data_IF_818797701089
#
_entry.id   IF_818797701089
#
_cell.length_a   1.000
_cell.length_b   1.000
_cell.length_c   1.000
_cell.angle_alpha   90.00
_cell.angle_beta   90.00
_cell.angle_gamma   90.00
#
_symmetry.space_group_name_H-M   'P 1'
#
loop_
_entity.id
_entity.type
_entity.pdbx_description
1 polymer ?
#
# COMPACT_ATOMS: atom_id res chain seq x y z
N UNK A 1 -28.47 -22.10 48.34
CA UNK A 1 -28.47 -20.60 48.87
C UNK A 1 -28.68 -19.42 47.64
N UNK A 2 -30.25 -19.39 47.84
CA UNK A 2 -30.71 -18.26 47.21
C UNK A 2 -31.11 -17.10 47.95
N UNK A 3 -30.79 -16.08 47.38
CA UNK A 3 -30.88 -14.54 48.28
C UNK A 3 -30.85 -13.79 47.59
N UNK A 4 -31.87 -12.80 46.93
CA UNK A 4 -33.47 -12.03 47.63
C UNK A 4 -33.79 -11.58 46.00
N UNK A 5 -35.16 -11.27 46.65
CA UNK A 5 -36.22 -10.47 45.75
C UNK A 5 -36.08 -8.97 46.79
N UNK A 6 -36.11 -8.22 46.20
CA UNK A 6 -37.17 -6.60 46.07
C UNK A 6 -37.02 -5.37 45.85
N UNK A 7 -37.91 -5.05 44.87
CA UNK A 7 -38.22 -3.93 44.73
C UNK A 7 -37.95 -2.50 45.63
N UNK A 8 -38.00 -1.79 44.97
CA UNK A 8 -38.00 0.02 45.46
C UNK A 8 -38.33 0.80 44.40
N UNK A 9 -40.05 1.63 44.47
CA UNK A 9 -40.48 2.46 44.05
C UNK A 9 -39.17 3.85 43.29
N UNK A 10 -39.51 4.36 42.57
CA UNK A 10 -39.95 5.84 42.09
C UNK A 10 -39.93 5.96 40.72
N UNK A 11 -41.36 6.61 40.65
CA UNK A 11 -41.73 7.54 39.20
C UNK A 11 -41.49 8.31 39.64
N UNK A 12 -40.55 9.14 38.72
CA UNK A 12 -40.84 10.89 38.71
C UNK A 12 -41.07 11.40 37.04
N UNK A 13 -41.74 12.31 37.58
CA UNK A 13 -42.43 12.91 36.15
C UNK A 13 -41.68 14.02 35.93
N UNK A 14 -41.52 14.36 34.54
CA UNK A 14 -41.47 15.57 33.73
C UNK A 14 -40.22 16.64 33.57
N UNK A 15 -40.15 17.01 32.37
CA UNK A 15 -39.34 18.52 32.22
C UNK A 15 -38.03 19.05 32.11
N UNK A 16 -37.76 18.79 30.74
CA UNK A 16 -36.44 19.91 30.93
C UNK A 16 -36.20 20.87 31.61
N UNK A 17 -34.84 21.13 31.62
CA UNK A 17 -34.04 22.31 31.04
C UNK A 17 -32.52 21.85 31.20
N UNK A 18 -31.96 22.06 30.03
CA UNK A 18 -30.34 21.93 29.55
C UNK A 18 -29.56 22.56 30.83
N UNK A 19 -28.31 21.93 30.75
CA UNK A 19 -26.81 22.84 31.11
C UNK A 19 -26.44 21.83 30.51
N UNK A 20 -25.34 22.21 29.97
CA UNK A 20 -24.30 21.89 29.90
C UNK A 20 -23.10 21.19 30.75
N UNK A 21 -22.77 19.90 30.45
CA UNK A 21 -21.78 19.44 30.95
C UNK A 21 -20.49 18.69 30.22
N UNK A 22 -19.34 19.33 30.27
CA UNK A 22 -18.54 18.82 29.01
C UNK A 22 -18.26 17.46 29.75
N UNK A 23 -18.39 16.61 28.70
CA UNK A 23 -17.59 15.07 28.50
C UNK A 23 -16.51 15.42 27.37
N UNK A 24 -15.73 15.34 27.74
CA UNK A 24 -14.26 15.33 26.71
C UNK A 24 -14.78 13.95 26.47
N UNK A 25 -14.93 13.78 25.92
CA UNK A 25 -14.81 11.92 25.04
C UNK A 25 -13.42 12.45 24.33
N UNK A 26 -12.50 12.02 24.31
CA UNK A 26 -11.40 12.26 23.67
C UNK A 26 -11.96 11.18 22.56
N UNK A 27 -12.29 11.84 21.60
CA UNK A 27 -12.55 11.61 19.96
C UNK A 27 -10.93 11.33 19.82
N UNK A 28 -10.86 10.09 19.83
CA UNK A 28 -9.14 9.77 19.33
C UNK A 28 -9.50 10.47 17.61
N UNK A 29 -9.04 11.66 17.34
CA UNK A 29 -8.25 12.25 16.59
C UNK A 29 -7.46 11.68 15.44
N UNK A 30 -8.44 10.73 14.72
CA UNK A 30 -7.23 9.52 13.99
C UNK A 30 -7.04 11.02 12.58
N UNK A 31 -5.99 11.82 13.11
CA UNK A 31 -5.07 12.16 11.95
C UNK A 31 -5.01 11.80 10.70
N UNK A 32 -4.74 12.36 9.71
CA UNK A 32 -4.74 11.79 8.38
C UNK A 32 -2.95 11.07 8.39
N UNK A 33 -2.94 9.88 7.75
CA UNK A 33 -1.96 9.40 7.92
C UNK A 33 -0.38 10.27 7.35
N UNK A 34 0.82 10.34 8.09
CA UNK A 34 1.53 11.53 7.59
C UNK A 34 2.24 10.27 5.84
N UNK A 35 2.50 11.60 5.55
CA UNK A 35 2.93 11.25 3.80
C UNK A 35 4.46 10.92 4.15
N UNK A 36 5.16 9.54 3.45
CA UNK A 36 6.32 9.97 4.10
C UNK A 36 7.46 10.80 3.27
N UNK A 37 8.62 11.12 3.45
CA UNK A 37 9.47 13.00 2.62
C UNK A 37 9.80 12.49 1.63
N UNK A 38 9.43 11.24 0.93
CA UNK A 38 10.12 11.11 -0.11
C UNK A 38 8.83 11.20 -1.27
N UNK A 39 7.38 10.54 -0.53
CA UNK A 39 6.64 10.68 -1.75
C UNK A 39 5.98 12.19 -1.94
N UNK A 40 6.35 12.64 -3.15
CA UNK A 40 6.15 13.98 -4.01
C UNK A 40 5.79 13.26 -5.12
N UNK A 41 4.87 12.09 -5.12
CA UNK A 41 4.05 12.04 -6.43
C UNK A 41 3.15 12.79 -6.30
N UNK A 42 2.78 13.16 -7.43
CA UNK A 42 1.05 13.66 -8.01
C UNK A 42 0.28 13.14 -8.07
N UNK A 43 -0.56 12.34 -6.30
CA UNK A 43 -1.65 11.75 -6.71
C UNK A 43 -1.98 11.93 -4.83
N UNK A 44 -3.20 12.68 -5.23
CA UNK A 44 -4.73 13.71 -4.52
C UNK A 44 -5.76 12.78 -3.97
N UNK A 45 -5.52 11.60 -4.28
CA UNK A 45 -5.84 10.07 -4.09
C UNK A 45 -5.68 9.92 -2.67
N UNK A 46 -6.11 10.13 -2.20
CA UNK A 46 -6.00 9.52 -0.14
C UNK A 46 -6.53 8.53 -0.43
N UNK A 47 -6.93 6.91 -1.25
CA UNK A 47 -7.60 6.01 -1.52
C UNK A 47 -6.41 4.98 -2.03
N UNK A 48 -5.46 5.73 -2.37
CA UNK A 48 -4.38 5.40 -3.10
C UNK A 48 -3.56 5.01 -1.57
N UNK A 49 -2.48 3.85 -1.71
CA UNK A 49 -1.72 3.65 -0.26
C UNK A 49 -0.34 3.04 -0.79
N UNK A 50 -0.42 3.19 -2.22
CA UNK A 50 1.04 2.92 -3.11
C UNK A 50 1.17 3.66 -4.31
N UNK A 51 2.53 3.87 -5.00
CA UNK A 51 2.81 3.88 -6.70
C UNK A 51 3.23 3.13 -7.19
N UNK A 52 2.92 2.41 -8.48
CA UNK A 52 3.88 1.86 -8.87
C UNK A 52 4.18 2.00 -9.98
N UNK A 53 5.26 1.81 -10.68
CA UNK A 53 6.15 2.66 -11.75
C UNK A 53 6.89 1.34 -12.62
N UNK A 54 6.51 1.39 -13.59
CA UNK A 54 7.61 0.03 -14.67
C UNK A 54 8.65 1.19 -15.12
N UNK A 55 9.86 0.59 -14.98
CA UNK A 55 11.12 0.79 -15.16
C UNK A 55 11.71 0.45 -16.60
N UNK A 56 11.34 -0.55 -16.80
CA UNK A 56 11.64 -1.36 -18.15
C UNK A 56 12.29 -2.83 -17.70
N UNK A 57 12.44 -3.86 -18.78
CA UNK A 57 13.34 -4.40 -19.34
C UNK A 57 14.84 -5.06 -19.25
N UNK A 58 14.99 -3.72 -19.53
CA UNK A 58 16.61 -3.51 -19.83
C UNK A 58 17.35 -2.53 -18.99
N UNK A 59 18.83 -2.31 -19.12
CA UNK A 59 19.39 -1.94 -17.69
C UNK A 59 18.99 -0.09 -18.69
N UNK A 60 19.05 0.01 -19.72
CA UNK A 60 19.33 1.11 -20.65
C UNK A 60 17.81 1.59 -20.04
N UNK A 61 16.81 1.27 -20.50
CA UNK A 61 15.43 1.39 -19.97
C UNK A 61 14.88 2.16 -18.88
N UNK A 62 15.75 0.80 -18.30
CA UNK A 62 15.74 1.30 -16.36
C UNK A 62 16.10 2.11 -15.55
N UNK A 63 17.75 2.56 -16.39
CA UNK A 63 18.32 3.68 -15.65
C UNK A 63 17.72 5.27 -16.04
N UNK A 64 17.08 4.99 -17.34
CA UNK A 64 16.67 6.19 -18.36
C UNK A 64 15.17 6.58 -17.25
N UNK A 65 14.49 5.73 -17.22
CA UNK A 65 12.87 5.91 -16.68
C UNK A 65 13.39 5.83 -14.89
N UNK A 66 14.06 5.22 -14.34
CA UNK A 66 14.55 5.70 -12.61
C UNK A 66 14.91 7.02 -12.97
N UNK A 67 15.74 8.01 -13.64
CA UNK A 67 16.38 9.25 -14.11
C UNK A 67 15.03 10.24 -14.49
N UNK A 68 14.02 9.91 -15.24
CA UNK A 68 12.81 10.63 -15.69
C UNK A 68 11.86 10.41 -14.05
N UNK A 69 11.62 9.33 -13.84
CA UNK A 69 10.86 9.79 -12.26
C UNK A 69 11.40 10.43 -11.40
N UNK A 70 12.61 10.66 -11.35
CA UNK A 70 13.61 11.11 -9.80
C UNK A 70 13.16 12.92 -10.71
N UNK A 71 13.60 13.56 -12.11
CA UNK A 71 13.05 14.33 -12.33
C UNK A 71 11.86 15.06 -12.34
N UNK A 72 11.32 14.05 -12.81
CA UNK A 72 9.66 14.63 -12.90
C UNK A 72 9.23 14.87 -11.16
N UNK A 73 9.36 14.19 -10.62
CA UNK A 73 8.97 13.94 -8.68
C UNK A 73 9.99 14.74 -8.09
N UNK A 74 11.10 15.34 -8.74
CA UNK A 74 11.50 16.71 -7.63
C UNK A 74 12.74 15.67 -6.66
N UNK A 75 13.14 14.57 -6.72
CA UNK A 75 13.54 13.52 -6.34
C UNK A 75 15.18 13.72 -6.72
N UNK A 76 16.10 14.33 -5.88
CA UNK A 76 17.40 14.49 -5.96
C UNK A 76 18.24 13.27 -5.40
N UNK A 77 19.31 12.77 -6.43
CA UNK A 77 20.09 11.66 -6.21
C UNK A 77 20.48 11.11 -4.37
N UNK A 78 20.80 12.46 -4.07
CA UNK A 78 21.26 12.67 -1.99
C UNK A 78 19.66 12.39 -1.71
N UNK A 79 18.44 12.89 -1.85
CA UNK A 79 17.30 12.16 -1.15
C UNK A 79 17.30 10.43 -1.40
N UNK A 80 17.64 10.26 -2.91
CA UNK A 80 17.19 8.41 -2.66
C UNK A 80 18.47 7.71 -2.25
N UNK A 81 19.52 8.29 -2.38
CA UNK A 81 20.40 7.40 -1.82
C UNK A 81 20.11 7.55 0.30
N UNK A 82 19.80 8.59 0.70
CA UNK A 82 18.96 8.55 2.15
C UNK A 82 17.59 7.76 2.57
N UNK A 83 17.19 7.78 1.58
CA UNK A 83 16.04 6.82 1.31
C UNK A 83 16.04 5.08 1.61
N UNK A 84 17.07 5.07 0.34
CA UNK A 84 17.36 4.10 -0.09
C UNK A 84 16.59 2.93 -0.44
N UNK A 85 16.34 1.90 -0.81
CA UNK A 85 15.28 0.90 -1.26
C UNK A 85 16.03 -0.37 -0.87
N UNK A 86 14.72 -1.74 -0.92
CA UNK A 86 15.43 -3.04 -0.91
C UNK A 86 15.00 -3.68 -2.36
N UNK A 87 15.58 -4.34 -2.84
CA UNK A 87 15.58 -5.15 -4.48
C UNK A 87 15.31 -6.40 -4.26
N UNK A 88 13.96 -6.78 -4.78
CA UNK A 88 14.03 -8.68 -5.18
C UNK A 88 13.75 -8.76 -6.38
N UNK A 89 14.44 -9.55 -6.53
CA UNK A 89 14.50 -10.77 -8.08
C UNK A 89 13.83 -11.98 -7.88
N UNK A 90 12.85 -11.82 -8.95
CA UNK A 90 12.30 -13.21 -9.49
C UNK A 90 13.36 -14.23 -10.27
N UNK A 91 13.42 -15.43 -10.06
CA UNK A 91 14.19 -16.42 -11.04
C UNK A 91 13.41 -16.07 -12.32
N UNK A 92 14.60 -16.04 -13.38
CA UNK A 92 14.03 -15.71 -14.67
C UNK A 92 12.98 -14.18 -14.88
N UNK A 93 13.00 -13.35 -13.93
CA UNK A 93 12.21 -12.14 -14.03
C UNK A 93 13.43 -11.39 -15.24
N UNK A 94 12.43 -10.56 -15.60
CA UNK A 94 12.95 -9.69 -16.77
C UNK A 94 12.04 -7.95 -16.61
N UNK A 95 10.83 -8.10 -16.14
CA UNK A 95 10.29 -7.02 -16.04
C UNK A 95 10.58 -5.90 -14.46
N UNK A 96 10.94 -4.68 -14.91
CA UNK A 96 10.98 -4.19 -13.33
C UNK A 96 10.66 -3.45 -13.05
N UNK A 97 10.10 -2.91 -11.74
CA UNK A 97 8.94 -2.10 -11.48
C UNK A 97 9.43 -1.84 -10.05
N UNK A 98 8.69 -0.02 -9.72
CA UNK A 98 9.04 0.46 -8.15
C UNK A 98 7.73 0.79 -7.66
N UNK A 99 7.63 -0.14 -6.38
CA UNK A 99 7.04 0.43 -5.79
C UNK A 99 7.19 1.43 -4.86
N UNK A 100 6.38 2.19 -4.44
CA UNK A 100 6.67 3.24 -3.25
C UNK A 100 5.17 3.60 -2.45
N UNK A 101 5.41 3.24 -0.89
CA UNK A 101 4.38 3.26 -0.21
C UNK A 101 4.28 4.54 0.06
N UNK A 102 2.58 5.20 0.07
CA UNK A 102 2.48 6.70 0.46
C UNK A 102 2.83 7.26 1.74
N UNK A 103 2.45 6.60 2.66
CA UNK A 103 2.50 6.69 4.10
C UNK A 103 3.21 5.82 5.05
N UNK A 104 3.43 7.12 6.00
CA UNK A 104 4.46 6.42 7.29
C UNK A 104 3.76 5.21 7.94
N UNK A 105 4.25 4.57 8.19
CA UNK A 105 4.08 3.34 9.16
C UNK A 105 2.77 2.43 7.54
N UNK A 106 3.22 2.59 6.79
CA UNK A 106 2.93 1.13 6.11
C UNK A 106 4.23 0.52 5.55
N UNK A 107 3.61 -0.98 5.71
CA UNK A 107 4.17 -2.02 5.37
C UNK A 107 3.88 -2.41 3.93
N UNK A 108 5.20 -2.75 2.94
CA UNK A 108 5.12 -3.61 2.02
C UNK A 108 5.80 -4.59 1.83
N UNK A 109 5.01 -5.87 1.39
CA UNK A 109 5.13 -7.32 1.52
C UNK A 109 5.08 -7.78 -0.06
N UNK A 110 6.04 -8.61 -0.09
CA UNK A 110 6.06 -9.16 -1.58
C UNK A 110 6.43 -10.92 -1.27
N UNK A 111 5.38 -11.15 -1.76
CA UNK A 111 5.34 -12.97 -2.12
C UNK A 111 6.00 -13.28 -3.41
N UNK A 112 6.54 -14.45 -3.56
CA UNK A 112 6.08 -15.35 -4.95
C UNK A 112 4.79 -15.52 -5.28
N UNK A 113 4.10 -15.88 -6.26
CA UNK A 113 2.89 -16.56 -6.47
C UNK A 113 3.70 -17.88 -7.17
N UNK A 114 2.70 -18.69 -7.52
CA UNK A 114 3.10 -19.50 -8.42
C UNK A 114 0.91 -19.70 -8.96
N UNK A 115 0.97 -20.40 -10.66
CA UNK A 115 -0.12 -20.91 -11.12
C UNK A 115 -0.24 -22.46 -10.84
N UNK A 116 -1.33 -22.70 -10.01
CA UNK A 116 -1.44 -23.85 -9.74
C UNK A 116 -1.78 -24.61 -11.08
N UNK A 117 -2.22 -26.15 -11.14
CA UNK A 117 -2.65 -27.19 -12.18
C UNK A 117 -4.20 -26.72 -12.27
N UNK A 118 -4.86 -26.08 -11.36
CA UNK A 118 -6.38 -25.64 -11.25
C UNK A 118 -6.28 -24.34 -12.42
N UNK A 119 -5.60 -23.48 -12.34
CA UNK A 119 -4.91 -22.10 -13.13
C UNK A 119 -4.90 -21.30 -11.91
N UNK A 120 -5.09 -21.54 -10.12
CA UNK A 120 -5.36 -20.30 -9.78
C UNK A 120 -3.86 -19.98 -9.36
N UNK A 121 -3.99 -18.29 -9.55
CA UNK A 121 -2.68 -17.75 -8.25
C UNK A 121 -2.65 -17.76 -6.89
N UNK A 122 -1.58 -18.62 -6.45
CA UNK A 122 -1.68 -18.76 -5.30
C UNK A 122 -0.21 -18.83 -4.83
N UNK A 123 0.23 -17.67 -3.71
CA UNK A 123 0.99 -17.44 -2.31
C UNK A 123 2.05 -18.72 -2.34
N UNK A 124 2.76 -18.61 -2.74
CA UNK A 124 3.92 -19.57 -2.14
C UNK A 124 5.05 -19.40 -1.40
N UNK A 125 5.77 -17.86 -1.35
CA UNK A 125 6.63 -17.90 -0.05
C UNK A 125 7.16 -16.63 -0.14
N UNK A 126 7.26 -15.74 0.90
CA UNK A 126 7.33 -13.98 1.68
C UNK A 126 8.73 -14.10 1.01
N UNK A 127 9.10 -13.09 0.49
CA UNK A 127 10.27 -12.51 -0.47
C UNK A 127 10.91 -11.33 0.50
N UNK A 128 9.80 -10.96 1.18
CA UNK A 128 10.33 -9.40 1.26
C UNK A 128 9.17 -9.02 2.36
N UNK A 129 9.42 -8.37 3.73
CA UNK A 129 8.46 -7.20 4.40
C UNK A 129 9.41 -6.24 4.43
N UNK A 130 8.94 -4.69 4.23
CA UNK A 130 9.82 -3.45 4.32
C UNK A 130 8.71 -2.50 4.53
N UNK A 131 9.25 -1.40 4.77
CA UNK A 131 8.66 -0.16 5.38
C UNK A 131 9.22 0.95 4.14
N UNK A 132 10.62 0.47 3.44
CA UNK A 132 10.87 1.06 2.04
C UNK A 132 10.45 0.81 0.68
N UNK A 133 10.94 1.75 -0.52
CA UNK A 133 10.34 1.54 -1.50
C UNK A 133 11.38 0.54 -2.20
N UNK A 134 10.25 -0.25 -2.56
CA UNK A 134 11.05 -1.71 -3.76
C UNK A 134 10.63 -1.51 -4.76
N UNK A 135 12.32 -2.14 -5.10
CA UNK A 135 12.77 -2.09 -6.56
C UNK A 135 12.64 -4.19 -7.11
N UNK A 136 11.29 -4.39 -7.77
CA UNK A 136 10.88 -5.39 -7.82
C UNK A 136 10.95 -6.14 -9.70
N UNK A 137 11.83 -7.36 -9.49
CA UNK A 137 12.07 -8.01 -10.60
C UNK A 137 10.96 -8.81 -10.98
N UNK A 138 10.03 -8.61 -12.01
CA UNK A 138 8.65 -9.86 -12.37
C UNK A 138 8.70 -10.65 -13.65
N UNK A 139 8.30 -11.84 -13.55
CA UNK A 139 8.12 -12.05 -15.07
C UNK A 139 7.67 -10.95 -16.50
N UNK A 140 7.79 -11.58 -17.50
CA UNK A 140 7.19 -10.77 -18.65
C UNK A 140 5.65 -10.73 -18.30
N UNK A 141 4.95 -10.15 -18.56
CA UNK A 141 3.55 -9.99 -18.61
C UNK A 141 2.53 -10.20 -19.51
N UNK A 142 3.57 -11.03 -20.32
CA UNK A 142 2.58 -12.22 -21.14
C UNK A 142 2.48 -14.17 -20.60
N UNK A 143 3.29 -13.69 -19.14
CA UNK A 143 3.49 -14.93 -18.72
C UNK A 143 3.04 -14.59 -17.21
N UNK A 144 2.03 -16.15 -16.53
CA UNK A 144 1.61 -15.95 -14.98
C UNK A 144 2.46 -15.20 -14.21
N UNK A 145 1.88 -14.26 -13.62
CA UNK A 145 2.24 -13.24 -12.79
C UNK A 145 3.61 -14.35 -12.02
N UNK A 146 4.99 -13.65 -11.71
CA UNK A 146 5.78 -14.19 -10.75
C UNK A 146 5.42 -13.40 -9.17
N UNK A 147 4.73 -12.31 -9.21
CA UNK A 147 4.68 -11.98 -7.52
C UNK A 147 3.67 -11.38 -7.09
N UNK A 148 3.18 -11.58 -5.52
CA UNK A 148 1.89 -10.86 -5.11
C UNK A 148 2.63 -9.51 -4.78
N UNK A 149 2.13 -8.14 -4.71
CA UNK A 149 2.40 -6.79 -3.66
C UNK A 149 1.28 -6.40 -2.95
N UNK A 150 1.60 -6.71 -1.75
CA UNK A 150 0.57 -5.93 -0.13
C UNK A 150 1.09 -5.09 0.22
N UNK A 151 0.40 -4.19 0.45
CA UNK A 151 0.54 -2.79 0.96
C UNK A 151 -0.44 -2.69 2.05
N UNK A 152 0.16 -2.30 2.74
CA UNK A 152 -0.95 -2.42 4.41
C UNK A 152 -0.81 -1.14 5.36
N UNK A 153 -1.28 -0.45 5.61
CA UNK A 153 -1.29 0.49 6.34
C UNK A 153 -2.86 0.51 7.91
N UNK A 154 -2.71 0.19 8.91
CA UNK A 154 -3.54 0.16 9.78
C UNK A 154 -4.22 -1.09 9.62
N UNK A 155 -5.85 -0.47 9.23
CA UNK A 155 -6.97 -1.64 8.85
C UNK A 155 -6.82 -1.20 6.96
N UNK A 156 -6.40 -0.65 6.28
CA UNK A 156 -6.29 -0.24 5.11
C UNK A 156 -5.25 -1.65 4.25
N UNK A 157 -5.72 -2.24 3.35
CA UNK A 157 -4.72 -3.07 2.58
C UNK A 157 -4.95 -2.86 0.42
N UNK A 158 -4.24 -3.16 0.56
CA UNK A 158 -4.17 -3.12 -1.24
C UNK A 158 -3.49 -4.44 -1.72
N UNK A 159 -3.80 -5.38 -2.57
CA UNK A 159 -3.18 -6.29 -2.82
C UNK A 159 -3.14 -6.10 -4.28
N UNK A 160 -1.51 -6.71 -5.36
CA UNK A 160 -1.93 -6.90 -6.70
C UNK A 160 -0.58 -7.37 -7.37
N UNK A 161 -0.41 -7.59 -8.34
CA UNK A 161 0.52 -8.43 -9.17
C UNK A 161 0.93 -7.74 -10.15
N UNK A 162 2.24 -6.84 -10.00
CA UNK A 162 2.51 -5.92 -11.25
C UNK A 162 2.34 -6.52 -12.72
N UNK A 163 1.98 -5.90 -13.58
CA UNK A 163 2.30 -6.16 -15.05
C UNK A 163 1.80 -4.89 -15.40
N UNK A 164 2.57 -5.02 -16.86
CA UNK A 164 2.03 -4.17 -18.25
C UNK A 164 1.19 -5.18 -18.60
N UNK A 165 0.06 -3.75 -19.73
CA UNK A 165 -1.00 -4.58 -20.70
C UNK A 165 -0.59 -4.71 -21.94
N UNK A 166 -0.72 -5.83 -22.21
CA UNK A 166 -0.44 -6.21 -23.45
C UNK A 166 -0.97 -5.30 -24.92
N UNK A 167 -2.11 -5.09 -24.34
CA UNK A 167 -3.10 -3.73 -25.39
C UNK A 167 -2.62 -2.38 -25.37
N UNK A 168 -2.04 -1.99 -24.32
CA UNK A 168 -1.50 -0.55 -24.36
C UNK A 168 -0.18 -0.17 -24.03
N UNK A 169 0.27 -1.30 -23.51
CA UNK A 169 1.71 -1.46 -22.53
C UNK A 169 2.18 -0.07 -21.60
N UNK A 170 0.43 -0.13 -20.89
CA UNK A 170 0.45 1.03 -19.86
C UNK A 170 0.34 -0.24 -18.44
N UNK A 171 1.15 0.36 -17.31
CA UNK A 171 0.67 -0.70 -16.31
C UNK A 171 -1.10 -0.84 -16.06
N UNK A 172 -1.14 -1.76 -15.66
CA UNK A 172 -2.37 -2.46 -15.28
C UNK A 172 -2.69 -1.38 -13.81
N UNK A 173 -4.18 -0.65 -14.25
CA UNK A 173 -4.87 -0.12 -12.70
C UNK A 173 -5.03 -1.18 -12.01
N UNK A 174 -4.75 -0.73 -10.42
CA UNK A 174 -5.15 -1.37 -9.37
C UNK A 174 -6.25 -0.17 -8.58
N UNK A 175 -7.45 -0.97 -7.61
CA UNK A 175 -7.71 0.24 -7.23
C UNK A 175 -7.09 0.47 -5.60
N UNK A 176 -6.65 1.43 -5.25
CA UNK A 176 -5.65 1.95 -3.96
C UNK A 176 -4.28 1.86 -4.38
N UNK A 177 -3.94 1.90 -5.36
CA UNK A 177 -2.32 2.21 -6.20
C UNK A 177 -2.43 3.58 -7.32
N UNK A 178 -1.48 4.01 -7.44
CA UNK A 178 -1.35 4.97 -8.13
C UNK A 178 -0.19 4.36 -9.24
N UNK A 179 -0.54 4.70 -10.61
CA UNK A 179 0.04 4.15 -11.63
C UNK A 179 0.31 4.85 -12.76
N UNK A 180 1.43 5.04 -13.04
CA UNK A 180 2.10 5.68 -14.35
C UNK A 180 3.11 5.25 -14.96
#
# INVERSE_FOLDING_TARGET
MMKKIAIFMMVIVMAGVLISGCGKDKAVSQRAPEKHDYYKISNDSEGNLAALFFLGSDKEEIEKKAKELMDQYDVSEEEAKKTGYEMVNVDNGSEWYLVVPKYEGSTIQIDSVKLTEQGNLETDKELLTTDKPVVLQCNISDIAPSSQVTVTLKDKKVVFNPAISLKDGKIVKFKGVYTE
#
